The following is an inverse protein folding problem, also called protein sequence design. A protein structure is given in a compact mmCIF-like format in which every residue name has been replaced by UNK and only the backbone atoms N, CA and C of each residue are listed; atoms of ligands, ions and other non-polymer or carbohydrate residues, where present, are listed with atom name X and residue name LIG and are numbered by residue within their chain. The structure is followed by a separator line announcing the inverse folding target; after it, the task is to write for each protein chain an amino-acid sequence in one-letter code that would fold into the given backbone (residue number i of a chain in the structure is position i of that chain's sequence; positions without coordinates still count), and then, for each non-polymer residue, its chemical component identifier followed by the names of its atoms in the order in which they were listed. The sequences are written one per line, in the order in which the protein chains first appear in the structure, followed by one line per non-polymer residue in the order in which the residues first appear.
data_IF_406950786427
#
_entry.id   IF_406950786427
#
_cell.length_a   1.000
_cell.length_b   1.000
_cell.length_c   1.000
_cell.angle_alpha   90.00
_cell.angle_beta   90.00
_cell.angle_gamma   90.00
#
_symmetry.space_group_name_H-M   'P 1'
#
loop_
_entity.id
_entity.type
_entity.pdbx_description
1 polymer ?
#
# COMPACT_ATOMS: atom_id res chain seq x y z
N UNK A 1 1.69 -17.36 2.81
CA UNK A 1 0.37 -16.41 2.86
C UNK A 1 -0.61 -17.41 2.48
N UNK A 2 -0.71 -18.11 2.62
CA UNK A 2 -1.62 -19.73 2.40
C UNK A 2 -3.10 -19.48 3.32
N UNK A 3 -2.58 -19.45 4.23
CA UNK A 3 -3.79 -19.46 5.69
C UNK A 3 -5.18 -18.89 5.67
N UNK A 4 -4.38 -17.03 5.16
CA UNK A 4 -4.83 -16.07 5.78
C UNK A 4 -6.21 -15.71 4.05
N UNK A 5 -5.55 -16.41 2.80
CA UNK A 5 -6.35 -16.31 1.73
C UNK A 5 -7.42 -17.11 1.79
N UNK A 6 -8.82 -16.68 1.03
CA UNK A 6 -9.70 -17.51 0.73
C UNK A 6 -10.01 -17.58 -0.54
N UNK A 7 -10.02 -18.21 -1.89
CA UNK A 7 -9.59 -17.50 -3.14
C UNK A 7 -8.96 -16.64 -2.97
N UNK A 8 -9.22 -15.85 -4.02
CA UNK A 8 -8.56 -14.05 -3.90
C UNK A 8 -9.05 -13.17 -3.06
N UNK A 9 -8.76 -13.25 -1.76
CA UNK A 9 -9.32 -12.55 -0.44
C UNK A 9 -8.45 -12.66 0.43
N UNK A 10 -8.12 -11.69 0.98
CA UNK A 10 -7.22 -12.05 2.31
C UNK A 10 -8.41 -11.56 3.32
N UNK A 11 -8.33 -12.51 4.59
CA UNK A 11 -8.41 -12.57 6.04
C UNK A 11 -7.58 -11.64 6.93
N UNK A 12 -8.17 -11.26 8.26
CA UNK A 12 -7.59 -10.74 9.13
C UNK A 12 -7.56 -11.83 10.51
N UNK A 13 -7.73 -12.94 10.15
CA UNK A 13 -7.64 -13.43 11.48
C UNK A 13 -7.60 -15.07 11.02
N UNK A 14 -6.50 -15.58 11.96
CA UNK A 14 -7.01 -17.13 11.41
C UNK A 14 -7.08 -18.13 13.02
N UNK A 15 -8.18 -18.89 12.94
CA UNK A 15 -8.13 -19.76 14.17
C UNK A 15 -7.74 -21.45 13.59
N UNK A 16 -6.26 -21.43 14.69
CA UNK A 16 -5.69 -22.56 14.36
C UNK A 16 -6.33 -24.04 14.07
N UNK A 17 -7.47 -24.28 15.52
CA UNK A 17 -8.04 -25.42 15.48
C UNK A 17 -8.76 -25.90 14.60
N UNK A 18 -9.64 -24.72 14.31
CA UNK A 18 -10.56 -24.64 12.95
C UNK A 18 -9.91 -25.22 11.90
N UNK A 19 -8.97 -24.53 11.72
CA UNK A 19 -7.98 -24.13 9.73
C UNK A 19 -8.28 -23.04 9.46
N UNK A 20 -9.26 -22.32 9.85
CA UNK A 20 -10.18 -21.44 8.97
C UNK A 20 -9.75 -19.93 9.64
N UNK A 21 -9.46 -19.23 8.36
CA UNK A 21 -9.48 -17.84 8.30
C UNK A 21 -11.00 -17.11 8.55
N UNK A 22 -11.22 -16.07 9.11
CA UNK A 22 -11.97 -15.39 9.77
C UNK A 22 -12.33 -13.35 9.19
N UNK A 23 -13.28 -12.93 9.38
CA UNK A 23 -13.14 -12.26 8.64
C UNK A 23 -12.46 -11.67 7.25
N UNK A 24 -12.97 -10.60 6.98
CA UNK A 24 -12.73 -9.96 5.19
C UNK A 24 -11.76 -9.14 6.08
N UNK A 25 -10.28 -9.01 5.49
CA UNK A 25 -9.17 -7.67 5.88
C UNK A 25 -9.86 -6.42 5.28
N UNK A 26 -9.74 -5.70 6.19
CA UNK A 26 -9.94 -4.00 5.48
C UNK A 26 -8.60 -3.44 4.78
N UNK A 27 -9.31 -1.71 4.54
CA UNK A 27 -8.37 -1.42 4.04
C UNK A 27 -6.72 -1.37 4.60
N UNK A 28 -6.87 -0.94 5.87
CA UNK A 28 -5.47 -1.18 6.72
C UNK A 28 -4.63 -2.15 6.65
N UNK A 29 -5.43 -3.34 6.72
CA UNK A 29 -4.95 -4.69 6.65
C UNK A 29 -4.18 -5.37 5.28
N UNK A 30 -4.67 -4.40 3.83
CA UNK A 30 -4.23 -4.52 2.84
C UNK A 30 -2.82 -3.51 2.62
N UNK A 31 -3.48 -2.44 3.22
CA UNK A 31 -2.28 -1.07 2.83
C UNK A 31 -1.01 -1.21 3.71
N UNK A 32 -1.45 -1.48 5.03
CA UNK A 32 0.14 -2.10 6.18
C UNK A 32 0.99 -3.28 5.52
N UNK A 33 0.11 -4.29 4.81
CA UNK A 33 0.58 -5.61 4.37
C UNK A 33 1.69 -5.48 3.38
N UNK A 34 1.22 -4.79 2.25
CA UNK A 34 1.53 -4.07 1.48
C UNK A 34 3.23 -3.82 1.91
N UNK A 35 3.00 -2.82 2.61
CA UNK A 35 4.53 -1.69 3.29
C UNK A 35 5.28 -2.53 3.74
N UNK A 36 4.89 -3.99 4.81
CA UNK A 36 5.21 -4.17 5.39
C UNK A 36 6.63 -5.71 4.52
N UNK A 37 5.34 -6.05 3.27
CA UNK A 37 5.97 -6.84 2.29
C UNK A 37 6.95 -6.30 1.80
N UNK A 38 6.86 -4.84 1.49
CA UNK A 38 8.03 -4.11 0.14
C UNK A 38 8.94 -4.20 1.35
N UNK A 39 9.37 -3.54 2.71
CA UNK A 39 9.27 -3.45 3.63
C UNK A 39 10.64 -4.73 3.80
N UNK A 40 10.13 -6.05 3.52
CA UNK A 40 10.68 -6.79 3.54
C UNK A 40 12.06 -7.66 2.33
N UNK A 41 11.05 -7.19 1.31
CA UNK A 41 11.90 -6.62 0.16
C UNK A 41 13.10 -6.47 -0.45
N UNK A 42 12.94 -4.82 0.44
CA UNK A 42 14.02 -4.01 0.68
C UNK A 42 15.06 -4.58 1.44
N UNK A 43 14.81 -5.30 2.78
CA UNK A 43 15.32 -6.12 3.76
C UNK A 43 16.35 -7.03 3.31
N UNK A 44 15.92 -8.13 2.48
CA UNK A 44 16.35 -8.93 1.82
C UNK A 44 16.32 -9.26 0.49
N UNK A 45 16.36 -8.20 -0.68
CA UNK A 45 16.67 -8.71 -1.62
C UNK A 45 15.42 -9.97 -2.33
N UNK A 46 14.76 -10.31 -1.70
CA UNK A 46 14.09 -11.69 -2.38
C UNK A 46 12.94 -11.31 -2.85
N UNK A 47 12.75 -11.59 -4.10
CA UNK A 47 11.92 -10.87 -5.38
C UNK A 47 10.45 -11.53 -4.96
N UNK A 48 10.36 -12.67 -3.94
CA UNK A 48 9.13 -13.48 -3.66
C UNK A 48 8.07 -12.04 -3.30
N UNK A 49 9.12 -10.95 -2.46
CA UNK A 49 7.56 -10.25 -1.43
C UNK A 49 7.45 -9.15 -2.22
N UNK A 50 8.07 -8.53 -3.07
CA UNK A 50 7.60 -7.79 -4.16
C UNK A 50 6.76 -8.33 -5.11
N UNK A 51 6.70 -9.30 -5.65
CA UNK A 51 5.58 -10.33 -6.07
C UNK A 51 4.37 -10.28 -4.95
N UNK A 52 4.55 -10.37 -4.01
CA UNK A 52 3.13 -10.48 -2.84
C UNK A 52 2.77 -9.19 -2.54
N UNK A 53 3.79 -8.02 -2.34
CA UNK A 53 2.65 -7.12 -2.43
C UNK A 53 2.33 -6.49 -3.85
N UNK A 54 2.68 -6.96 -5.13
CA UNK A 54 1.57 -6.77 -6.46
C UNK A 54 0.54 -7.16 -6.61
N UNK A 55 0.34 -8.74 -5.74
CA UNK A 55 -0.82 -9.66 -5.93
C UNK A 55 -2.10 -8.76 -4.95
N UNK A 56 -1.03 -8.30 -3.87
CA UNK A 56 -1.94 -7.62 -3.19
C UNK A 56 -2.78 -6.15 -3.43
N UNK A 57 -1.69 -5.79 -4.20
CA UNK A 57 -2.37 -4.18 -4.53
C UNK A 57 -3.71 -4.70 -5.74
N UNK A 58 -3.12 -5.70 -6.54
CA UNK A 58 -3.84 -5.81 -7.39
C UNK A 58 -5.82 -6.43 -6.69
N UNK A 59 -5.65 -6.93 -5.58
CA UNK A 59 -7.01 -7.51 -4.77
C UNK A 59 -7.09 -6.03 -4.33
N UNK A 60 -6.60 -5.36 -3.59
CA UNK A 60 -7.02 -3.69 -2.87
C UNK A 60 -7.58 -3.14 -4.06
N UNK A 61 -6.92 -2.70 -5.08
CA UNK A 61 -7.74 -2.03 -5.86
C UNK A 61 -8.82 -2.83 -6.92
N UNK A 62 -9.17 -3.86 -6.42
CA UNK A 62 -10.22 -4.18 -6.91
C UNK A 62 -11.68 -3.73 -6.48
N UNK A 63 -11.35 -4.09 -4.41
CA UNK A 63 -12.16 -4.16 -4.09
C UNK A 63 -12.27 -2.71 -3.73
N UNK A 64 -11.82 -1.44 -3.17
CA UNK A 64 -11.77 -0.79 -2.25
C UNK A 64 -10.84 0.32 -3.28
N UNK A 65 -10.88 0.09 -4.54
CA UNK A 65 -10.22 1.73 -4.98
C UNK A 65 -11.19 2.55 -5.69
N UNK A 66 -11.55 3.64 -5.60
CA UNK A 66 -12.25 4.19 -6.66
C UNK A 66 -11.74 5.01 -7.60
N UNK A 67 -12.36 4.13 -9.48
CA UNK A 67 -11.29 4.28 -10.11
C UNK A 67 -12.12 5.70 -10.63
N UNK A 68 -13.14 6.23 -10.13
CA UNK A 68 -13.19 7.49 -10.97
C UNK A 68 -12.63 8.75 -9.90
N UNK A 69 -12.72 8.68 -8.84
CA UNK A 69 -12.08 10.46 -8.11
C UNK A 69 -11.19 9.60 -7.09
N UNK A 70 -10.21 8.37 -7.54
CA UNK A 70 -9.41 7.92 -6.59
C UNK A 70 -9.58 7.49 -4.85
N UNK A 71 -8.25 7.47 -4.46
CA UNK A 71 -7.67 6.98 -3.19
C UNK A 71 -9.11 5.42 -3.30
N UNK A 72 -9.09 5.30 -1.71
CA UNK A 72 -9.31 3.91 -1.26
C UNK A 72 -10.42 4.44 0.00
N UNK A 73 -11.70 3.45 -0.48
CA UNK A 73 -12.73 3.23 0.48
C UNK A 73 -12.21 2.49 2.00
N UNK A 74 -13.37 2.60 3.03
CA UNK A 74 -13.03 2.02 3.89
C UNK A 74 -13.31 0.40 3.70
N UNK A 75 -14.54 0.63 3.36
CA UNK A 75 -14.84 -1.09 3.51
C UNK A 75 -15.17 -1.51 1.79
N UNK A 76 -15.30 -2.80 1.42
CA UNK A 76 -15.16 -3.31 0.46
C UNK A 76 -16.13 -2.77 -0.90
N UNK A 77 -15.74 -3.17 -1.97
CA UNK A 77 -17.56 -2.75 -3.35
C UNK A 77 -18.31 -3.96 -3.07
N UNK A 78 -18.18 -4.89 -2.56
CA UNK A 78 -19.24 -6.17 -1.81
C UNK A 78 -20.31 -5.81 -1.11
N UNK A 79 -19.89 -4.92 -0.07
CA UNK A 79 -20.31 -4.84 1.34
C UNK A 79 -21.49 -3.59 1.26
N UNK A 80 -22.60 -3.74 1.51
CA UNK A 80 -24.18 -3.24 1.09
C UNK A 80 -23.96 -1.74 1.54
N UNK A 81 -23.11 -0.75 1.97
CA UNK A 81 -23.78 0.22 2.58
C UNK A 81 -24.04 1.81 1.41
N UNK A 82 -24.49 2.70 2.36
CA UNK A 82 -25.46 3.64 1.68
C UNK A 82 -24.46 4.38 1.24
N UNK A 83 -23.25 4.75 1.73
CA UNK A 83 -22.15 5.67 1.75
C UNK A 83 -20.94 4.79 2.20
N UNK A 84 -19.88 5.11 1.49
CA UNK A 84 -18.09 4.25 1.35
C UNK A 84 -17.59 5.63 2.04
N UNK A 85 -17.06 5.66 2.74
CA UNK A 85 -16.37 6.69 3.18
C UNK A 85 -14.52 6.37 3.14
N UNK A 86 -13.88 7.55 2.69
CA UNK A 86 -12.38 7.84 2.46
C UNK A 86 -11.43 8.16 3.70
N UNK A 87 -10.98 7.15 4.46
CA UNK A 87 -10.36 7.59 5.70
C UNK A 87 -9.31 8.11 4.90
N UNK A 88 -9.13 9.13 5.55
CA UNK A 88 -7.68 10.51 5.41
C UNK A 88 -7.36 11.20 6.74
N UNK A 89 -8.19 11.21 8.16
CA UNK A 89 -7.48 11.63 8.93
C UNK A 89 -6.41 10.39 9.64
N UNK A 90 -4.75 10.70 10.05
CA UNK A 90 -4.53 9.86 10.87
C UNK A 90 -5.01 9.80 11.83
N UNK A 91 -4.78 8.60 13.06
CA UNK A 91 -5.18 9.09 14.31
C UNK A 91 -3.63 8.21 15.07
N UNK A 92 -3.99 7.30 15.67
CA UNK A 92 -2.87 6.41 16.65
C UNK A 92 -1.98 5.53 15.58
N UNK A 93 -2.88 5.22 14.31
CA UNK A 93 -2.18 5.08 13.33
C UNK A 93 -2.40 5.57 11.81
N UNK A 94 -1.07 5.87 11.20
CA UNK A 94 -2.15 5.91 9.60
C UNK A 94 -3.09 6.07 8.97
N UNK A 95 -3.43 6.77 8.46
CA UNK A 95 -4.83 6.75 7.56
C UNK A 95 -4.58 5.37 6.39
N UNK A 96 -5.37 4.27 6.12
CA UNK A 96 -5.51 3.25 4.88
C UNK A 96 -4.78 4.26 3.73
N UNK A 97 -5.61 5.45 2.87
CA UNK A 97 -4.73 5.84 1.94
C UNK A 97 -3.53 6.68 2.25
N UNK A 98 -3.04 7.32 3.47
CA UNK A 98 -1.75 7.53 3.45
C UNK A 98 -0.57 6.25 2.96
N UNK A 99 -0.98 5.33 4.09
CA UNK A 99 -0.45 4.30 3.36
C UNK A 99 0.05 3.54 1.84
N UNK A 100 -1.64 3.57 1.66
CA UNK A 100 -1.80 3.11 0.16
C UNK A 100 -0.65 4.62 -0.93
N UNK A 101 -1.23 5.49 -0.82
CA UNK A 101 -0.08 6.80 -1.30
C UNK A 101 1.25 6.37 -1.73
N UNK A 102 2.11 5.88 -0.47
CA UNK A 102 3.45 5.75 -0.67
C UNK A 102 3.73 4.44 -0.89
N UNK A 103 2.34 3.30 -0.88
CA UNK A 103 3.03 2.05 -1.31
C UNK A 103 2.53 2.00 -2.94
N UNK A 104 2.02 2.69 -3.53
CA UNK A 104 2.15 2.91 -5.00
C UNK A 104 3.42 4.09 -5.45
N UNK A 105 3.35 4.82 -4.63
CA UNK A 105 4.88 5.41 -5.44
C UNK A 105 6.39 4.55 -5.40
N UNK A 106 6.55 3.75 -4.15
CA UNK A 106 7.22 2.73 -4.15
C UNK A 106 7.37 1.95 -4.96
N UNK A 107 5.87 1.37 -5.15
CA UNK A 107 6.22 0.18 -6.43
C UNK A 107 5.78 0.73 -7.53
N UNK A 108 5.66 2.47 -7.91
CA UNK A 108 5.93 2.38 -9.18
C UNK A 108 7.31 2.37 -9.72
N UNK A 109 8.31 2.85 -8.15
CA UNK A 109 10.17 2.50 -8.55
C UNK A 109 10.65 1.22 -8.45
N UNK A 110 9.89 0.37 -7.97
CA UNK A 110 10.24 -0.91 -8.23
C UNK A 110 9.91 -1.78 -8.98
N UNK A 111 9.22 -1.49 -9.90
CA UNK A 111 8.35 -1.75 -11.32
C UNK A 111 8.62 -0.97 -12.76
N UNK A 112 8.87 0.20 -12.65
CA UNK A 112 8.68 1.09 -13.23
C UNK A 112 7.72 1.66 -14.10
N UNK A 113 6.14 0.58 -13.49
CA UNK A 113 5.03 0.98 -14.08
C UNK A 113 4.47 2.25 -13.50
N UNK A 114 4.51 3.26 -14.51
CA UNK A 114 4.09 4.44 -14.36
C UNK A 114 2.34 4.22 -14.00
N UNK A 115 1.83 3.46 -13.98
CA UNK A 115 0.27 3.05 -13.49
C UNK A 115 0.04 3.35 -12.31
N UNK A 116 1.36 2.88 -11.26
CA UNK A 116 0.86 3.31 -9.78
C UNK A 116 1.21 4.45 -9.73
N UNK A 117 2.39 5.34 -9.99
CA UNK A 117 2.31 6.76 -9.64
C UNK A 117 0.91 7.93 -10.49
N UNK A 118 0.57 7.24 -11.48
CA UNK A 118 -0.97 8.11 -11.70
C UNK A 118 -1.64 7.59 -10.79
N UNK A 119 -2.27 6.42 -9.94
CA UNK A 119 -3.09 6.21 -8.83
C UNK A 119 -2.63 6.76 -7.46
N UNK A 120 -1.51 6.71 -7.60
CA UNK A 120 -1.03 8.17 -6.27
C UNK A 120 -1.25 9.17 -6.51
N UNK A 121 -0.98 9.99 -7.41
CA UNK A 121 -1.15 11.36 -7.64
C UNK A 121 -3.13 11.70 -7.99
N UNK A 122 -3.81 10.68 -8.59
CA UNK A 122 -5.05 11.00 -8.34
C UNK A 122 -5.52 10.50 -6.37
N UNK A 123 -5.18 9.80 -6.10
CA UNK A 123 -4.96 9.89 -4.47
C UNK A 123 -4.56 10.76 -3.96
N UNK A 124 -3.47 11.72 -4.12
CA UNK A 124 -2.84 13.23 -3.73
C UNK A 124 -3.79 14.27 -4.02
N UNK A 125 -4.22 14.54 -4.96
CA UNK A 125 -4.91 15.32 -5.44
C UNK A 125 -6.24 15.36 -4.79
N UNK A 126 -6.93 14.03 -4.58
CA UNK A 126 -8.44 13.93 -3.93
C UNK A 126 -8.11 14.85 -2.54
N UNK A 127 -7.09 14.05 -1.72
CA UNK A 127 -6.81 15.01 -0.20
C UNK A 127 -6.32 16.17 -0.46
N UNK A 128 -6.03 16.79 -1.47
CA UNK A 128 -4.90 18.20 -1.96
C UNK A 128 -5.50 19.49 -0.94
N UNK A 129 -6.88 19.36 -1.11
CA UNK A 129 -6.96 20.03 -0.16
C UNK A 129 -7.31 20.20 1.70
N UNK A 130 -7.45 18.98 2.02
CA UNK A 130 -7.18 18.79 3.36
C UNK A 130 -5.64 18.71 3.68
N UNK A 131 -5.00 18.53 3.02
CA UNK A 131 -3.29 18.16 3.08
C UNK A 131 -2.88 19.97 3.49
N UNK A 132 -3.67 20.77 2.70
CA UNK A 132 -3.31 22.45 3.05
C UNK A 132 -3.77 22.69 4.17
N UNK A 133 -5.08 22.17 4.03
CA UNK A 133 -6.02 22.89 5.75
C UNK A 133 -5.35 22.26 6.64
N UNK A 134 -5.59 21.07 6.82
CA UNK A 134 -4.95 20.18 8.06
C UNK A 134 -3.46 18.86 8.05
N UNK A 135 -2.13 19.70 7.55
CA UNK A 135 -1.77 18.98 7.41
C UNK A 135 -0.88 18.01 8.41
N UNK A 136 -0.97 18.55 9.50
CA UNK A 136 -0.58 17.60 10.89
C UNK A 136 -1.85 16.44 10.79
N UNK A 137 -2.98 16.50 10.31
CA UNK A 137 -3.35 15.42 10.21
C UNK A 137 -3.20 14.11 9.41
N UNK A 138 -2.74 14.61 8.14
CA UNK A 138 -2.32 13.98 6.99
C UNK A 138 -0.77 14.09 7.40
N UNK A 139 -0.15 13.73 8.71
CA UNK A 139 1.27 13.33 8.72
C UNK A 139 1.93 12.34 7.29
N UNK A 140 1.14 11.04 7.29
CA UNK A 140 1.73 10.04 6.81
C UNK A 140 1.72 10.65 5.36
N UNK A 141 0.59 11.24 4.88
CA UNK A 141 0.29 11.12 3.50
C UNK A 141 1.11 12.59 2.97
N UNK A 142 1.84 13.36 4.12
CA UNK A 142 2.84 14.47 3.73
C UNK A 142 4.49 13.44 3.69
N UNK A 143 4.76 12.84 3.69
CA UNK A 143 5.85 11.90 3.15
C UNK A 143 5.39 11.16 2.12
N UNK A 144 3.95 10.65 1.71
CA UNK A 144 4.00 10.52 0.52
C UNK A 144 4.00 11.26 -0.58
N UNK A 145 3.26 12.77 -0.45
CA UNK A 145 3.44 14.02 -0.94
C UNK A 145 4.95 14.34 -1.21
N UNK A 146 5.79 14.21 -0.65
CA UNK A 146 7.37 14.53 -0.14
C UNK A 146 7.93 13.40 -1.06
N UNK A 147 7.81 12.55 -1.23
CA UNK A 147 8.11 11.51 -2.33
C UNK A 147 7.77 11.29 -3.54
N UNK A 148 6.65 11.98 -3.93
CA UNK A 148 6.17 12.03 -5.23
C UNK A 148 6.63 13.45 -6.03
N UNK A 149 7.10 14.43 -5.09
CA UNK A 149 7.49 15.79 -5.53
C UNK A 149 9.45 15.69 -5.62
N UNK A 150 9.83 14.60 -4.45
CA UNK A 150 10.89 14.14 -4.90
C UNK A 150 11.51 13.31 -6.11
N UNK A 151 12.83 13.40 -6.14
CA UNK A 151 13.36 12.19 -7.46
C UNK A 151 13.83 11.09 -6.62
N UNK A 152 13.66 9.79 -6.80
CA UNK A 152 14.33 9.03 -5.89
C UNK A 152 15.95 8.52 -6.24
N UNK A 153 16.51 8.45 -5.36
CA UNK A 153 17.65 8.59 -6.22
C UNK A 153 18.13 6.88 -5.77
N UNK A 154 18.39 5.88 -7.07
CA UNK A 154 18.97 4.96 -6.94
C UNK A 154 20.28 4.31 -6.79
N UNK A 155 21.01 3.91 -5.70
CA UNK A 155 22.70 3.35 -5.84
C UNK A 155 22.79 1.87 -6.21
N UNK A 156 23.49 1.77 -7.16
CA UNK A 156 23.52 0.42 -7.51
C UNK A 156 25.39 0.58 -6.68
N UNK A 157 25.33 -0.76 -5.69
CA UNK A 157 26.46 -1.37 -5.51
C UNK A 157 27.14 -2.58 -5.84
N UNK A 158 28.07 -2.17 -7.32
CA UNK A 158 28.84 -3.13 -7.96
C UNK A 158 29.94 -3.62 -7.35
N UNK A 159 29.78 -4.60 -6.83
CA UNK A 159 31.37 -5.39 -6.36
C UNK A 159 31.83 -6.50 -7.46
N UNK A 160 33.43 -6.12 -7.47
CA UNK A 160 34.33 -6.46 -8.56
C UNK A 160 34.60 -8.39 -8.20
N UNK A 161 34.48 -9.20 -9.17
CA UNK A 161 34.25 -10.08 -8.92
C UNK A 161 35.34 -11.03 -7.75
N UNK A 162 36.60 -10.58 -7.75
CA UNK A 162 37.62 -10.49 -7.00
C UNK A 162 36.96 -9.75 -5.97
N UNK A 163 36.56 -10.48 -4.46
CA UNK A 163 36.57 -9.58 -3.32
C UNK A 163 37.03 -8.84 -2.89
N UNK A 164 36.85 -7.54 -1.87
CA UNK A 164 37.47 -6.12 -1.43
C UNK A 164 38.61 -6.99 -0.41
N UNK A 165 39.83 -6.97 -1.30
CA UNK A 165 41.06 -7.05 0.05
C UNK A 165 41.21 -6.09 0.52
N UNK A 166 41.30 -5.45 1.94
CA UNK A 166 41.50 -4.59 2.58
C UNK A 166 42.94 -4.40 3.22
#
# INVERSE_FOLDING_TARGET
MTNLHIGNRLYRSYHYQDEKARHTACLEDYAFLIAALMDLFEATSDIMWLKHALALDDELKTRYEDPENGGFFAAPADHVLIAREKPWQDGAMPSGNAVCALNLLRLSTFTTDDTYRKRAEKLLLLFSDRLSAHPTALSEMLLALDFYLDTPKEIALVLPDEGFTA
#
